data_IF_410710135175
#
_entry.id   IF_410710135175
#
_cell.length_a   1.000
_cell.length_b   1.000
_cell.length_c   1.000
_cell.angle_alpha   90.00
_cell.angle_beta   90.00
_cell.angle_gamma   90.00
#
_symmetry.space_group_name_H-M   'P 1'
#
loop_
_entity.id
_entity.type
_entity.pdbx_description
1 polymer ?
#
# COMPACT_ATOMS: atom_id res chain seq x y z
N UNK A 1 57.67 -68.18 9.42
CA UNK A 1 58.44 -66.70 8.84
C UNK A 1 57.62 -65.45 9.89
N UNK A 2 58.26 -65.12 10.79
CA UNK A 2 59.43 -64.13 10.79
C UNK A 2 58.37 -62.75 10.14
N UNK A 3 58.41 -61.60 10.71
CA UNK A 3 58.87 -61.61 12.04
C UNK A 3 58.10 -59.79 12.09
N UNK A 4 58.11 -59.69 14.01
CA UNK A 4 58.46 -58.18 14.57
C UNK A 4 57.12 -57.12 14.25
N UNK A 5 56.32 -56.79 15.47
CA UNK A 5 56.19 -55.43 16.35
C UNK A 5 56.26 -54.70 16.45
N UNK A 6 55.20 -53.74 16.69
CA UNK A 6 55.77 -52.21 17.55
C UNK A 6 54.31 -51.92 17.26
N UNK A 7 53.47 -51.23 18.58
CA UNK A 7 53.80 -50.85 20.03
C UNK A 7 52.77 -49.76 20.06
N UNK A 8 52.36 -49.55 21.46
CA UNK A 8 51.38 -48.70 21.64
C UNK A 8 51.80 -47.80 23.20
N UNK A 9 51.87 -46.94 22.22
CA UNK A 9 51.26 -45.07 23.11
C UNK A 9 50.76 -44.16 22.52
N UNK A 10 49.56 -43.95 23.15
CA UNK A 10 48.94 -42.67 23.09
C UNK A 10 48.85 -41.57 21.77
N UNK A 11 47.97 -41.23 21.18
CA UNK A 11 47.19 -39.56 21.66
C UNK A 11 45.81 -39.54 21.43
N UNK A 12 45.16 -38.26 21.83
CA UNK A 12 44.40 -38.52 23.33
C UNK A 12 42.60 -37.87 22.10
N UNK A 13 41.61 -38.11 22.96
CA UNK A 13 40.07 -38.27 22.65
C UNK A 13 40.03 -36.57 21.39
N UNK A 14 38.87 -37.13 20.54
CA UNK A 14 38.23 -36.60 20.08
C UNK A 14 36.96 -36.92 20.22
N UNK A 15 36.37 -36.73 21.09
CA UNK A 15 34.69 -36.60 21.49
C UNK A 15 34.01 -36.43 20.14
N UNK A 16 32.59 -37.27 20.23
CA UNK A 16 31.84 -37.01 19.46
C UNK A 16 31.19 -36.17 19.24
N UNK A 17 31.09 -35.08 17.95
CA UNK A 17 30.26 -33.93 18.23
C UNK A 17 29.07 -34.48 17.90
N UNK A 18 28.05 -34.25 18.37
CA UNK A 18 26.85 -33.90 18.56
C UNK A 18 25.44 -33.89 17.23
N UNK A 19 25.36 -34.91 16.98
CA UNK A 19 24.22 -35.16 15.51
C UNK A 19 23.32 -34.00 16.50
N UNK A 20 23.22 -33.94 17.59
CA UNK A 20 21.89 -32.84 17.79
C UNK A 20 22.17 -31.23 17.50
N UNK A 21 22.83 -31.02 16.79
CA UNK A 21 22.85 -29.35 16.34
C UNK A 21 22.90 -29.07 15.20
N UNK A 22 22.95 -30.38 14.25
CA UNK A 22 22.25 -30.25 12.63
C UNK A 22 20.57 -30.40 12.67
N UNK A 23 20.10 -31.21 13.67
CA UNK A 23 18.65 -30.82 13.94
C UNK A 23 18.19 -29.96 14.28
N UNK A 24 18.58 -28.87 15.21
CA UNK A 24 18.19 -28.15 15.97
C UNK A 24 18.12 -26.56 14.76
N UNK A 25 19.11 -26.80 13.74
CA UNK A 25 19.60 -25.90 13.35
C UNK A 25 18.25 -25.56 11.69
N UNK A 26 17.94 -26.96 11.70
CA UNK A 26 16.79 -26.79 10.41
C UNK A 26 15.72 -26.75 11.37
N UNK A 27 15.37 -27.46 12.46
CA UNK A 27 14.33 -26.70 13.09
C UNK A 27 13.60 -25.61 13.88
N UNK A 28 14.80 -24.95 13.88
CA UNK A 28 14.49 -22.91 13.97
C UNK A 28 14.33 -22.61 12.48
N UNK A 29 14.78 -23.00 11.45
CA UNK A 29 14.67 -22.44 10.22
C UNK A 29 13.26 -22.47 9.85
N UNK A 30 12.68 -23.64 9.58
CA UNK A 30 11.53 -24.26 9.46
C UNK A 30 10.47 -23.48 10.61
N UNK A 31 10.77 -23.19 11.65
CA UNK A 31 9.55 -22.45 12.85
C UNK A 31 9.98 -20.80 12.60
N UNK A 32 11.07 -20.33 11.47
CA UNK A 32 10.54 -18.90 11.52
C UNK A 32 9.91 -18.64 10.14
N UNK A 33 10.44 -19.68 9.35
CA UNK A 33 9.48 -19.23 8.12
C UNK A 33 8.04 -19.47 8.60
N UNK A 34 7.13 -20.03 9.52
CA UNK A 34 5.87 -20.38 9.58
C UNK A 34 5.21 -19.38 10.77
N UNK A 35 6.47 -17.93 10.75
CA UNK A 35 6.21 -16.88 11.50
C UNK A 35 5.49 -15.81 10.84
N UNK A 36 6.55 -15.50 9.33
CA UNK A 36 6.31 -14.68 8.77
C UNK A 36 4.93 -14.67 7.65
N UNK A 37 3.99 -15.92 7.54
CA UNK A 37 3.17 -16.28 6.76
C UNK A 37 2.01 -15.75 7.40
N UNK A 38 1.88 -15.95 9.08
CA UNK A 38 0.78 -15.59 10.03
C UNK A 38 0.13 -14.47 10.23
N UNK A 39 0.71 -13.55 9.66
CA UNK A 39 0.33 -12.13 9.68
C UNK A 39 -0.83 -11.76 8.55
N UNK A 40 -0.80 -12.26 7.56
CA UNK A 40 -1.57 -11.90 6.64
C UNK A 40 -2.92 -12.85 6.49
N UNK A 41 -2.53 -14.20 6.93
CA UNK A 41 -3.85 -15.46 7.08
C UNK A 41 -4.64 -15.27 8.40
N UNK A 42 -3.93 -14.73 9.47
CA UNK A 42 -5.23 -14.39 10.15
C UNK A 42 -6.17 -13.67 10.58
N UNK A 43 -6.46 -12.49 9.85
CA UNK A 43 -7.90 -11.28 10.10
C UNK A 43 -8.45 -12.00 8.63
N UNK A 44 -7.95 -12.79 7.54
CA UNK A 44 -8.31 -13.15 6.68
C UNK A 44 -9.33 -14.84 7.03
N UNK A 45 -8.62 -15.60 7.63
CA UNK A 45 -9.44 -16.59 8.04
C UNK A 45 -10.27 -16.33 9.34
N UNK A 46 -10.05 -15.31 10.41
CA UNK A 46 -11.00 -14.87 10.91
C UNK A 46 -11.77 -14.19 10.34
N UNK A 47 -11.68 -13.41 9.47
CA UNK A 47 -12.95 -12.97 8.73
C UNK A 47 -13.97 -14.07 8.34
N UNK A 48 -13.00 -14.93 7.38
CA UNK A 48 -14.05 -16.45 7.13
C UNK A 48 -14.56 -17.06 8.39
N UNK A 49 -14.36 -17.26 9.63
CA UNK A 49 -14.89 -17.97 10.53
C UNK A 49 -15.93 -16.94 10.81
N UNK A 50 -15.48 -15.65 11.00
CA UNK A 50 -16.57 -14.67 11.41
C UNK A 50 -18.15 -14.59 10.77
N UNK A 51 -17.92 -15.19 9.18
CA UNK A 51 -18.69 -15.31 8.79
C UNK A 51 -19.57 -16.48 8.51
N UNK A 52 -19.03 -17.41 9.61
CA UNK A 52 -19.95 -18.57 10.07
C UNK A 52 -20.95 -18.72 11.28
N UNK A 53 -21.63 -19.54 11.54
CA UNK A 53 -22.86 -18.75 12.41
C UNK A 53 -22.12 -18.82 13.91
N UNK A 54 -20.97 -19.55 14.08
CA UNK A 54 -20.61 -19.39 15.29
C UNK A 54 -19.07 -18.28 15.63
N UNK A 55 -18.88 -17.62 14.38
CA UNK A 55 -17.88 -16.79 14.67
C UNK A 55 -18.38 -15.53 15.47
N UNK A 56 -16.73 -14.53 15.52
CA UNK A 56 -17.51 -13.38 16.01
C UNK A 56 -18.40 -12.58 15.48
N UNK A 57 -19.23 -11.28 16.49
CA UNK A 57 -20.44 -10.81 16.03
C UNK A 57 -20.05 -9.84 14.75
N UNK A 58 -20.70 -9.79 13.60
CA UNK A 58 -20.73 -9.54 12.77
C UNK A 58 -20.86 -7.98 12.66
N UNK A 59 -21.47 -7.56 13.90
CA UNK A 59 -21.50 -6.32 13.90
C UNK A 59 -20.30 -5.42 14.54
N UNK A 60 -19.48 -6.01 15.26
CA UNK A 60 -17.85 -5.52 15.71
C UNK A 60 -17.23 -5.27 14.69
N UNK A 61 -17.33 -6.86 13.89
CA UNK A 61 -16.13 -6.28 12.45
C UNK A 61 -16.61 -5.69 11.76
N UNK A 62 -18.23 -4.94 11.26
CA UNK A 62 -18.62 -3.94 10.62
C UNK A 62 -18.46 -2.85 11.04
N UNK A 63 -18.35 -2.56 12.36
CA UNK A 63 -17.69 -1.45 12.98
C UNK A 63 -15.94 -1.08 12.58
N UNK A 64 -15.14 -1.97 13.29
CA UNK A 64 -14.15 -1.65 13.11
C UNK A 64 -13.65 -1.54 11.17
N UNK A 65 -14.15 -2.26 10.27
CA UNK A 65 -14.20 -2.05 9.05
C UNK A 65 -14.45 -0.35 8.36
N UNK A 66 -15.77 0.00 9.37
CA UNK A 66 -16.05 1.03 9.12
C UNK A 66 -14.76 1.99 9.30
N UNK A 67 -14.65 2.24 11.01
CA UNK A 67 -13.54 3.15 11.15
C UNK A 67 -12.27 2.87 9.99
N UNK A 68 -11.36 1.66 9.68
CA UNK A 68 -10.47 1.82 9.13
C UNK A 68 -10.93 2.65 8.04
N UNK A 69 -11.64 2.69 7.15
CA UNK A 69 -12.06 2.69 6.09
C UNK A 69 -12.34 4.18 6.01
N UNK A 70 -13.11 5.27 7.05
CA UNK A 70 -13.30 6.31 8.02
C UNK A 70 -11.59 6.65 7.69
N UNK A 71 -11.17 6.42 8.15
CA UNK A 71 -9.34 6.64 7.94
C UNK A 71 -8.50 6.55 7.03
N UNK A 72 -8.93 5.82 6.14
CA UNK A 72 -8.26 6.09 4.59
C UNK A 72 -8.49 7.18 3.54
N UNK A 73 -10.44 7.35 3.98
CA UNK A 73 -11.07 8.07 3.09
C UNK A 73 -10.10 9.94 3.51
N UNK A 74 -10.10 9.96 5.15
CA UNK A 74 -9.42 11.01 5.86
C UNK A 74 -7.82 11.23 5.34
N UNK A 75 -7.06 10.02 5.06
CA UNK A 75 -5.42 10.49 4.04
C UNK A 75 -5.95 10.46 2.81
N UNK A 76 -7.11 10.35 2.29
CA UNK A 76 -7.07 10.74 0.99
C UNK A 76 -7.55 12.01 1.01
N UNK A 77 -8.52 12.51 1.59
CA UNK A 77 -8.45 14.41 1.72
C UNK A 77 -7.24 14.62 1.86
N UNK A 78 -6.14 14.67 2.75
CA UNK A 78 -5.68 14.89 2.91
C UNK A 78 -4.29 14.80 1.82
N UNK A 79 -4.42 14.01 0.84
CA UNK A 79 -3.64 13.67 -0.25
C UNK A 79 -4.29 14.70 -1.34
N UNK A 80 -5.84 14.90 -1.08
CA UNK A 80 -6.20 15.84 -2.15
C UNK A 80 -5.97 16.96 -1.98
N UNK A 81 -5.69 17.66 -0.67
CA UNK A 81 -5.23 18.70 -0.42
C UNK A 81 -3.92 19.17 -0.55
N UNK A 82 -2.97 18.32 -0.74
CA UNK A 82 -1.50 18.38 -0.65
C UNK A 82 -1.85 18.66 -2.96
N UNK A 83 -2.26 18.25 -3.18
CA UNK A 83 -2.68 17.74 -4.45
C UNK A 83 -3.28 19.52 -5.24
N UNK A 84 -4.21 19.48 -4.30
CA UNK A 84 -4.78 20.92 -4.73
C UNK A 84 -4.08 22.04 -4.56
N UNK A 85 -2.95 22.32 -3.10
CA UNK A 85 -2.23 23.30 -3.27
C UNK A 85 -1.21 23.07 -4.43
N UNK A 86 -0.33 22.03 -5.08
CA UNK A 86 -0.05 21.93 -6.50
C UNK A 86 -0.76 22.29 -7.41
N UNK A 87 -1.55 22.24 -7.49
CA UNK A 87 -2.92 22.67 -8.72
C UNK A 87 -3.11 24.13 -8.66
N UNK A 88 -2.87 24.87 -7.35
CA UNK A 88 -3.53 26.26 -6.87
C UNK A 88 -2.76 26.70 -7.71
N UNK A 89 -0.99 26.83 -8.23
CA UNK A 89 -0.64 28.07 -8.50
C UNK A 89 -1.65 28.10 -10.29
N UNK A 90 -1.83 27.33 -10.79
CA UNK A 90 -2.68 27.12 -12.02
C UNK A 90 -3.91 27.76 -11.89
N UNK A 91 -4.97 27.08 -10.89
CA UNK A 91 -6.18 27.99 -10.52
C UNK A 91 -6.18 29.11 -10.50
N UNK A 92 -5.20 29.75 -9.57
CA UNK A 92 -5.08 30.79 -9.17
C UNK A 92 -4.65 31.79 -10.42
N UNK A 93 -3.76 31.52 -11.55
CA UNK A 93 -3.49 32.01 -12.70
C UNK A 93 -4.58 32.46 -13.47
N UNK A 94 -5.59 31.43 -13.46
CA UNK A 94 -6.39 31.49 -14.69
C UNK A 94 -8.04 32.35 -13.89
N UNK A 95 -7.96 32.59 -12.56
CA UNK A 95 -8.53 33.74 -11.64
C UNK A 95 -7.68 35.47 -11.97
N UNK A 96 -6.80 35.46 -12.66
CA UNK A 96 -6.23 36.87 -12.70
C UNK A 96 -5.51 37.28 -11.43
N UNK A 97 -4.98 36.03 -10.67
CA UNK A 97 -4.48 36.36 -9.22
C UNK A 97 -2.80 35.90 -9.15
N UNK A 98 -2.41 36.94 -9.44
CA UNK A 98 -0.31 36.68 -9.51
C UNK A 98 -0.29 36.57 -8.04
N UNK A 99 0.27 35.83 -7.24
CA UNK A 99 1.12 35.96 -6.52
C UNK A 99 2.62 35.17 -6.74
N UNK A 100 3.43 36.29 -6.65
CA UNK A 100 4.97 36.54 -7.08
C UNK A 100 5.85 35.23 -5.79
N UNK A 101 5.79 35.22 -5.05
CA UNK A 101 6.00 33.80 -4.21
C UNK A 101 5.54 32.51 -4.68
N UNK A 102 4.24 32.24 -5.14
CA UNK A 102 4.01 31.22 -5.89
C UNK A 102 4.74 31.02 -7.15
N UNK A 103 4.97 32.02 -8.00
CA UNK A 103 5.32 31.85 -9.59
C UNK A 103 6.98 31.89 -9.65
N UNK A 104 7.76 32.27 -8.89
CA UNK A 104 8.79 32.05 -8.25
C UNK A 104 9.28 30.80 -7.32
N UNK A 105 8.25 29.83 -7.03
CA UNK A 105 8.16 28.58 -6.93
C UNK A 105 9.09 27.61 -8.23
N UNK A 106 8.53 27.77 -9.32
CA UNK A 106 8.53 27.17 -10.91
C UNK A 106 8.17 25.91 -10.31
N UNK A 107 6.71 25.84 -9.89
CA UNK A 107 5.91 24.58 -9.51
C UNK A 107 5.45 24.06 -11.26
N UNK A 108 6.08 22.59 -11.35
CA UNK A 108 5.58 21.84 -12.70
C UNK A 108 4.02 22.24 -13.37
N UNK A 109 3.79 22.96 -14.32
CA UNK A 109 2.69 22.80 -14.72
C UNK A 109 1.38 21.76 -14.70
N UNK A 110 0.55 21.69 -13.97
CA UNK A 110 -0.33 20.49 -14.21
C UNK A 110 -0.74 19.80 -15.66
N UNK A 111 -0.45 18.51 -15.20
CA UNK A 111 -1.13 17.47 -16.35
C UNK A 111 -2.51 17.11 -16.17
N UNK A 112 -3.21 16.83 -17.00
CA UNK A 112 -4.56 16.31 -17.83
C UNK A 112 -5.11 15.39 -16.09
N UNK A 113 -4.19 14.18 -16.01
CA UNK A 113 -4.19 13.09 -14.96
C UNK A 113 -4.59 13.65 -13.66
N UNK A 114 -3.89 14.58 -12.94
CA UNK A 114 -3.81 15.58 -11.59
C UNK A 114 -5.21 16.28 -11.28
N UNK A 115 -6.01 16.49 -12.63
CA UNK A 115 -7.78 16.86 -12.76
C UNK A 115 -8.41 15.57 -12.30
N UNK A 116 -7.98 14.95 -13.45
CA UNK A 116 -8.87 13.39 -12.95
C UNK A 116 -9.02 12.96 -12.03
N UNK A 117 -7.66 12.69 -11.00
CA UNK A 117 -7.40 12.31 -9.92
C UNK A 117 -8.35 13.02 -9.19
N UNK A 118 -7.81 14.22 -8.88
CA UNK A 118 -8.67 15.05 -7.51
C UNK A 118 -10.37 15.00 -8.01
N UNK A 119 -10.60 14.01 -9.08
CA UNK A 119 -12.63 14.10 -9.24
C UNK A 119 -12.76 12.65 -8.36
N UNK A 120 -11.56 12.29 -8.18
CA UNK A 120 -11.92 10.95 -7.11
C UNK A 120 -12.30 11.30 -5.69
N UNK A 121 -12.38 12.41 -5.01
CA UNK A 121 -12.50 13.15 -4.12
C UNK A 121 -14.35 13.29 -4.32
N UNK A 122 -15.13 13.31 -5.25
CA UNK A 122 -16.42 13.08 -5.03
C UNK A 122 -17.12 11.49 -4.60
N UNK A 123 -16.29 10.84 -4.99
CA UNK A 123 -16.69 9.26 -4.49
C UNK A 123 -16.37 8.86 -3.18
N UNK A 124 -15.22 9.70 -3.14
CA UNK A 124 -14.92 9.34 -1.18
C UNK A 124 -15.95 10.30 -0.49
N UNK A 125 -16.64 11.12 -0.89
CA UNK A 125 -17.89 11.95 -0.44
C UNK A 125 -19.12 10.61 0.01
N UNK A 126 -19.13 10.03 -1.53
CA UNK A 126 -20.29 9.47 -1.26
C UNK A 126 -19.89 7.90 -0.69
N UNK A 127 -18.65 7.59 -0.04
CA UNK A 127 -18.12 6.06 0.44
C UNK A 127 -18.56 6.89 1.91
N UNK A 128 -18.16 8.35 2.27
CA UNK A 128 -18.38 8.59 3.67
C UNK A 128 -19.84 8.44 3.99
N UNK A 129 -20.90 8.91 2.62
CA UNK A 129 -22.37 9.00 3.21
C UNK A 129 -22.83 7.24 3.19
N UNK A 130 -22.23 6.48 2.28
CA UNK A 130 -22.29 5.15 2.24
C UNK A 130 -22.53 4.27 3.91
N UNK A 131 -21.27 4.62 4.82
CA UNK A 131 -21.11 4.11 5.84
C UNK A 131 -22.03 4.87 6.82
N UNK A 132 -22.25 5.94 6.85
CA UNK A 132 -23.04 6.29 7.73
C UNK A 132 -24.90 5.56 7.33
N UNK A 133 -25.17 5.57 6.32
CA UNK A 133 -26.50 4.66 6.21
C UNK A 133 -26.19 3.51 5.59
N UNK A 134 -25.35 2.52 5.91
CA UNK A 134 -25.20 1.35 5.44
C UNK A 134 -25.43 0.84 3.80
N UNK A 135 -25.35 1.94 3.04
CA UNK A 135 -25.94 1.74 1.70
C UNK A 135 -25.33 0.88 1.34
N UNK A 136 -25.45 -0.68 0.52
CA UNK A 136 -24.51 -1.05 -0.34
C UNK A 136 -24.24 -0.59 -1.35
N UNK A 137 -25.72 -0.34 -2.41
CA UNK A 137 -25.19 0.32 -3.44
C UNK A 137 -24.05 1.50 -3.61
N UNK A 138 -24.10 2.55 -2.98
CA UNK A 138 -23.29 3.78 -2.67
C UNK A 138 -21.90 3.31 -2.38
N UNK A 139 -21.66 2.41 -1.53
CA UNK A 139 -20.42 1.51 -1.03
C UNK A 139 -19.75 0.92 -2.68
N UNK A 140 -20.29 0.02 -3.47
CA UNK A 140 -20.04 -0.40 -4.59
C UNK A 140 -19.73 1.04 -5.29
N UNK A 141 -20.62 1.87 -6.13
CA UNK A 141 -20.09 3.31 -6.36
C UNK A 141 -18.91 4.02 -6.32
N UNK A 142 -18.55 3.72 -4.50
CA UNK A 142 -17.63 4.28 -4.29
C UNK A 142 -16.22 3.36 -4.60
N UNK A 143 -16.65 2.27 -4.54
CA UNK A 143 -15.43 1.11 -4.75
C UNK A 143 -14.61 1.10 -6.23
N UNK A 144 -15.87 1.39 -7.55
CA UNK A 144 -15.73 1.44 -8.85
C UNK A 144 -15.22 3.06 -8.94
N UNK A 145 -15.42 3.77 -8.02
CA UNK A 145 -14.90 5.74 -8.66
C UNK A 145 -13.37 5.51 -8.31
N UNK A 146 -12.86 4.61 -7.04
CA UNK A 146 -12.07 4.78 -6.29
C UNK A 146 -10.84 3.99 -7.19
N UNK A 147 -11.22 2.84 -8.17
CA UNK A 147 -10.55 2.45 -9.16
C UNK A 147 -10.46 3.20 -10.23
N UNK A 148 -11.46 3.80 -10.86
CA UNK A 148 -11.41 4.56 -12.00
C UNK A 148 -10.89 5.70 -11.93
N UNK A 149 -11.15 6.89 -10.85
CA UNK A 149 -10.43 7.73 -10.70
C UNK A 149 -9.17 8.25 -9.97
N UNK A 150 -9.41 7.02 -9.30
CA UNK A 150 -8.12 7.27 -7.66
C UNK A 150 -6.84 6.16 -8.51
N UNK A 151 -7.05 5.08 -8.92
CA UNK A 151 -5.70 4.04 -8.90
C UNK A 151 -5.82 4.10 -10.53
N UNK A 152 -6.73 4.15 -11.30
CA UNK A 152 -6.00 4.26 -13.06
C UNK A 152 -5.17 5.71 -13.49
N UNK A 153 -5.59 6.82 -12.75
CA UNK A 153 -4.73 8.09 -13.47
C UNK A 153 -3.14 7.90 -12.33
N UNK A 154 -3.24 7.18 -11.27
CA UNK A 154 -1.63 7.22 -11.13
C UNK A 154 -1.06 6.38 -11.37
N UNK A 155 -1.73 4.88 -12.00
CA UNK A 155 -0.72 4.11 -13.12
C UNK A 155 -0.42 4.85 -14.10
N UNK A 156 -0.99 5.43 -14.92
CA UNK A 156 -0.91 6.37 -15.98
C UNK A 156 0.21 7.63 -15.77
N UNK A 157 0.17 7.89 -14.69
CA UNK A 157 1.01 8.72 -14.26
C UNK A 157 2.43 8.06 -14.20
N UNK A 158 2.40 6.74 -12.89
CA UNK A 158 3.63 5.77 -13.22
C UNK A 158 4.35 5.57 -14.48
N UNK A 159 3.45 4.90 -15.37
CA UNK A 159 3.73 5.11 -16.65
C UNK A 159 4.42 5.71 -17.49
N UNK A 160 4.02 7.24 -17.44
CA UNK A 160 4.20 8.67 -18.09
C UNK A 160 5.73 8.71 -17.56
N UNK A 161 6.12 8.72 -16.13
CA UNK A 161 7.24 9.58 -15.46
C UNK A 161 8.62 8.08 -15.38
N UNK A 162 8.19 6.86 -16.13
CA UNK A 162 9.21 5.85 -15.91
C UNK A 162 10.39 6.16 -16.66
N UNK A 163 9.98 6.60 -17.71
CA UNK A 163 11.59 6.82 -18.77
C UNK A 163 12.28 8.07 -18.14
N UNK A 164 11.21 8.79 -17.15
CA UNK A 164 12.17 9.79 -16.37
C UNK A 164 13.15 9.24 -15.32
N UNK A 165 12.84 8.91 -14.57
CA UNK A 165 13.20 7.78 -13.01
C UNK A 165 14.26 6.45 -14.01
N UNK A 166 14.17 5.85 -14.89
CA UNK A 166 15.05 5.32 -15.39
C UNK A 166 16.19 6.19 -15.89
N UNK A 167 15.99 7.00 -16.45
CA UNK A 167 17.05 7.93 -17.16
C UNK A 167 17.78 8.27 -16.16
N UNK A 168 17.39 9.04 -14.54
CA UNK A 168 17.86 9.58 -13.58
C UNK A 168 18.75 8.49 -12.64
N UNK A 169 18.35 6.99 -12.99
CA UNK A 169 18.91 6.46 -11.99
C UNK A 169 20.17 5.46 -13.03
N UNK A 170 20.30 5.88 -14.44
CA UNK A 170 21.73 5.46 -15.14
C UNK A 170 22.24 6.62 -15.14
N UNK A 171 21.89 7.86 -15.33
CA UNK A 171 22.50 8.80 -15.66
C UNK A 171 23.07 10.19 -14.64
N UNK A 172 22.29 9.65 -13.30
CA UNK A 172 21.67 10.84 -12.50
C UNK A 172 21.69 12.45 -12.55
N UNK A 173 22.80 12.82 -12.60
CA UNK A 173 22.56 14.38 -12.20
C UNK A 173 22.76 14.47 -14.04
N UNK A 174 23.63 14.00 -14.38
CA UNK A 174 23.75 14.32 -16.11
C UNK A 174 22.28 14.44 -17.27
N UNK A 175 21.62 13.57 -15.99
CA UNK A 175 20.00 13.50 -16.81
C UNK A 175 19.29 14.59 -17.36
N UNK A 176 19.38 14.85 -18.48
CA UNK A 176 18.61 15.58 -19.08
C UNK A 176 16.65 15.67 -19.42
N UNK A 177 16.39 15.62 -17.97
CA UNK A 177 14.84 15.30 -17.50
C UNK A 177 14.76 16.56 -16.76
N UNK A 178 13.54 16.70 -16.82
CA UNK A 178 12.41 18.28 -15.84
C UNK A 178 13.01 17.81 -14.45
N UNK A 179 13.05 18.97 -13.47
CA UNK A 179 13.74 18.83 -12.60
C UNK A 179 13.03 19.96 -11.41
N UNK A 180 12.47 19.96 -10.68
CA UNK A 180 11.99 20.79 -9.50
C UNK A 180 12.78 21.14 -8.42
N UNK A 181 13.36 21.87 -8.13
CA UNK A 181 14.37 22.47 -6.65
C UNK A 181 15.77 21.26 -7.04
N UNK A 182 16.09 20.97 -8.22
CA UNK A 182 17.17 20.09 -8.43
C UNK A 182 16.73 18.64 -8.16
N UNK A 183 15.55 18.28 -7.90
CA UNK A 183 15.73 16.72 -7.49
C UNK A 183 14.00 16.83 -9.37
N UNK A 184 14.10 15.49 -9.94
CA UNK A 184 13.36 14.98 -11.06
C UNK A 184 11.66 14.99 -10.68
N UNK A 185 11.34 15.91 -11.20
CA UNK A 185 10.06 15.83 -11.28
C UNK A 185 9.27 14.35 -11.48
N UNK A 186 9.71 13.36 -12.23
CA UNK A 186 9.57 11.96 -11.93
C UNK A 186 9.59 11.67 -10.72
N UNK A 187 10.72 11.88 -9.70
CA UNK A 187 10.56 11.01 -8.65
C UNK A 187 9.80 11.71 -7.65
N UNK A 188 9.31 13.16 -7.48
CA UNK A 188 7.81 13.66 -7.04
C UNK A 188 6.51 13.23 -7.26
N UNK A 189 7.00 12.49 -8.13
CA UNK A 189 5.54 11.52 -8.82
C UNK A 189 5.84 10.47 -7.86
N UNK A 190 6.79 9.56 -8.43
CA UNK A 190 6.95 8.19 -7.49
C UNK A 190 6.50 7.98 -6.13
N UNK A 191 6.84 9.14 -5.33
CA UNK A 191 6.70 9.47 -4.20
C UNK A 191 5.20 9.65 -3.35
N UNK A 192 4.50 10.21 -4.29
CA UNK A 192 3.13 10.86 -4.25
C UNK A 192 2.70 9.55 -4.48
N UNK A 193 2.78 8.81 -5.96
CA UNK A 193 1.48 7.78 -6.85
C UNK A 193 1.39 6.91 -5.39
N UNK A 194 3.13 6.46 -5.09
CA UNK A 194 3.49 5.34 -3.76
C UNK A 194 2.36 5.43 -2.74
N UNK A 195 2.07 6.60 -2.25
CA UNK A 195 1.72 7.04 -0.86
C UNK A 195 0.18 6.92 -1.29
N UNK A 196 -0.25 7.41 -2.40
CA UNK A 196 -1.49 7.65 -3.02
C UNK A 196 -2.03 6.10 -3.12
N UNK A 197 -1.33 5.00 -3.67
CA UNK A 197 -1.87 3.89 -4.06
C UNK A 197 -2.01 2.72 -3.01
N UNK A 198 -1.45 3.02 -1.84
CA UNK A 198 -1.59 2.38 -0.56
C UNK A 198 -2.77 2.54 0.09
N UNK A 199 -3.73 4.39 -0.11
CA UNK A 199 -3.91 4.54 0.68
C UNK A 199 -5.42 4.09 -0.42
N UNK A 200 -5.31 4.07 -1.64
CA UNK A 200 -6.45 3.78 -2.05
C UNK A 200 -6.73 2.23 -2.21
N UNK A 201 -5.41 1.30 -2.66
CA UNK A 201 -5.50 -0.34 -1.84
C UNK A 201 -5.84 -0.44 -0.74
N UNK A 202 -5.58 -0.07 0.37
CA UNK A 202 -6.51 0.01 1.56
C UNK A 202 -7.86 -0.14 1.95
N UNK A 203 -8.37 1.22 0.92
CA UNK A 203 -9.60 2.05 0.89
C UNK A 203 -10.64 0.42 0.26
N UNK A 204 -10.27 -0.06 -0.28
CA UNK A 204 -10.48 -0.96 -1.40
C UNK A 204 -10.73 -1.89 -1.01
N UNK A 205 -9.84 -2.47 0.04
CA UNK A 205 -9.39 -3.73 0.89
C UNK A 205 -10.59 -3.73 1.96
N UNK A 206 -10.72 -2.42 2.40
CA UNK A 206 -11.97 -2.18 3.99
C UNK A 206 -13.19 -2.28 3.04
N UNK A 207 -13.42 -1.15 2.36
CA UNK A 207 -14.78 -1.55 0.85
C UNK A 207 -15.33 -2.93 1.11
N UNK A 208 -14.52 -3.67 0.34
CA UNK A 208 -14.62 -5.18 0.10
C UNK A 208 -14.73 -5.80 1.16
N UNK A 209 -14.09 -6.09 2.33
CA UNK A 209 -14.56 -6.43 3.58
C UNK A 209 -16.39 -6.44 3.62
N UNK A 210 -16.23 -4.62 3.79
CA UNK A 210 -17.52 -4.11 4.23
C UNK A 210 -19.30 -4.71 2.98
N UNK A 211 -18.57 -4.79 1.81
CA UNK A 211 -19.78 -5.03 0.89
C UNK A 211 -19.98 -6.44 1.09
N UNK A 212 -18.90 -7.33 1.73
CA UNK A 212 -19.33 -8.98 1.97
C UNK A 212 -19.87 -9.42 2.96
N UNK A 213 -19.58 -7.95 3.82
CA UNK A 213 -20.41 -8.18 5.62
C UNK A 213 -22.11 -7.86 5.32
N UNK A 214 -22.54 -6.65 4.81
CA UNK A 214 -23.40 -6.08 4.64
C UNK A 214 -24.47 -7.07 3.39
N UNK A 215 -23.82 -7.68 2.68
CA UNK A 215 -24.94 -8.56 2.11
C UNK A 215 -24.98 -9.98 2.90
N UNK A 216 -24.26 -10.55 3.34
CA UNK A 216 -24.39 -11.17 4.32
C UNK A 216 -25.77 -10.85 5.39
N UNK A 217 -25.63 -10.19 5.86
CA UNK A 217 -26.72 -9.15 6.85
C UNK A 217 -28.04 -9.16 6.56
N UNK A 218 -28.25 -9.00 4.82
CA UNK A 218 -28.88 -8.76 4.03
C UNK A 218 -29.44 -9.85 3.50
N UNK A 219 -29.43 -11.04 4.00
CA UNK A 219 -29.84 -12.24 3.71
C UNK A 219 -30.67 -12.82 4.38
N UNK A 220 -30.18 -12.28 5.41
CA UNK A 220 -30.39 -12.82 6.76
C UNK A 220 -31.85 -11.67 7.45
N UNK A 221 -31.53 -11.11 7.06
CA UNK A 221 -32.53 -10.10 7.08
C UNK A 221 -34.25 -10.71 6.58
#
# INVERSE_FOLDING_TARGET
MKQQVNGYVQEPMAAPQTEIEQEAVVQEDHQQINSTAHVGTSEAQEFSLAIKPKGPPLFKLSALYKSRLKTCIFLHFLLFFAMLAKLSEDILDRMDIFILELEELFIPKPMPFEYLWTGSIIFAIIGLRALSRNRLSSLNSYAAGTVVLGICPLLFAAIWFYSDVAEYAEKKQEAEIEKWQGIPVGLWWYGFITVAVQVHLYSLFFAFKLIKIWRVKLKRA
#
